data_IF_565021689622
#
_entry.id   IF_565021689622
#
_cell.length_a   1.000
_cell.length_b   1.000
_cell.length_c   1.000
_cell.angle_alpha   90.00
_cell.angle_beta   90.00
_cell.angle_gamma   90.00
#
_symmetry.space_group_name_H-M   'P 1'
#
loop_
_entity.id
_entity.type
_entity.pdbx_description
1 polymer ?
#
# COMPACT_ATOMS: atom_id res chain seq x y z
N UNK A 1 -43.62 5.02 37.55
CA UNK A 1 -44.94 4.75 36.81
C UNK A 1 -45.67 5.63 36.78
N UNK A 2 -44.83 7.03 35.78
CA UNK A 2 -45.60 8.30 35.84
C UNK A 2 -46.05 8.04 33.94
N UNK A 3 -47.87 8.26 34.00
CA UNK A 3 -48.25 7.46 32.72
C UNK A 3 -48.94 8.91 32.09
N UNK A 4 -48.17 9.80 32.73
CA UNK A 4 -49.22 11.73 32.08
C UNK A 4 -48.21 11.72 30.99
N UNK A 5 -47.21 12.51 31.01
CA UNK A 5 -46.42 12.93 29.88
C UNK A 5 -46.12 13.01 28.37
N UNK A 6 -46.80 11.59 28.16
CA UNK A 6 -46.82 11.07 26.60
C UNK A 6 -48.24 11.70 26.42
N UNK A 7 -49.42 11.97 26.54
CA UNK A 7 -50.47 12.66 25.68
C UNK A 7 -50.25 14.09 25.82
N UNK A 8 -49.60 14.53 26.34
CA UNK A 8 -49.30 17.00 26.12
C UNK A 8 -48.24 16.70 25.05
N UNK A 9 -47.27 15.30 24.77
CA UNK A 9 -46.13 15.74 23.07
C UNK A 9 -47.15 15.76 22.20
N UNK A 10 -47.95 14.47 22.11
CA UNK A 10 -48.39 14.58 20.85
C UNK A 10 -50.09 15.09 20.49
N UNK A 11 -50.52 16.08 21.63
CA UNK A 11 -51.34 17.21 21.34
C UNK A 11 -50.57 18.11 20.97
N UNK A 12 -49.66 18.44 21.43
CA UNK A 12 -49.02 19.20 20.82
C UNK A 12 -48.23 19.65 19.84
N UNK A 13 -47.97 18.04 19.36
CA UNK A 13 -47.02 18.25 18.43
C UNK A 13 -48.59 18.04 16.85
N UNK A 14 -49.56 17.60 17.02
CA UNK A 14 -50.85 18.10 16.63
C UNK A 14 -51.49 19.25 16.13
N UNK A 15 -51.25 20.07 17.18
CA UNK A 15 -51.85 21.35 17.12
C UNK A 15 -50.86 22.11 16.17
N UNK A 16 -49.56 21.99 16.10
CA UNK A 16 -48.11 22.78 15.82
C UNK A 16 -49.01 22.19 14.16
N UNK A 17 -49.24 20.74 13.37
CA UNK A 17 -49.28 20.56 12.43
C UNK A 17 -51.01 21.25 11.48
N UNK A 18 -51.48 21.06 12.86
CA UNK A 18 -52.94 22.17 11.72
C UNK A 18 -52.83 23.48 11.85
N UNK A 19 -51.49 23.97 12.07
CA UNK A 19 -51.04 25.49 12.36
C UNK A 19 -50.57 25.60 11.06
N UNK A 20 -50.40 24.64 10.35
CA UNK A 20 -49.16 24.33 8.69
C UNK A 20 -47.68 25.00 9.67
N UNK A 21 -47.09 24.27 10.73
CA UNK A 21 -46.18 24.34 11.38
C UNK A 21 -45.56 23.09 10.98
N UNK A 22 -44.95 22.70 9.98
CA UNK A 22 -44.03 21.33 9.82
C UNK A 22 -42.69 21.64 11.19
N UNK A 23 -42.73 21.08 11.42
CA UNK A 23 -41.36 20.55 12.33
C UNK A 23 -40.70 20.01 11.35
N UNK A 24 -39.76 20.49 10.61
CA UNK A 24 -38.45 20.33 10.20
C UNK A 24 -37.68 19.93 10.95
N UNK A 25 -37.62 18.47 10.91
CA UNK A 25 -36.29 17.93 11.76
C UNK A 25 -35.15 18.50 10.85
N UNK A 26 -34.26 19.20 11.56
CA UNK A 26 -33.20 19.76 10.83
C UNK A 26 -32.13 18.61 10.64
N UNK A 27 -31.71 17.59 10.06
CA UNK A 27 -30.88 17.28 10.21
C UNK A 27 -29.52 16.87 9.55
N UNK A 28 -29.35 18.73 9.07
CA UNK A 28 -28.38 19.06 8.82
C UNK A 28 -26.86 18.40 9.70
N UNK A 29 -27.08 18.83 10.82
CA UNK A 29 -25.91 18.72 12.20
C UNK A 29 -25.36 17.66 12.03
N UNK A 30 -25.84 16.28 11.40
CA UNK A 30 -25.35 14.98 11.22
C UNK A 30 -23.84 15.47 10.43
N UNK A 31 -24.28 15.69 9.25
CA UNK A 31 -23.88 15.45 7.89
C UNK A 31 -22.30 16.21 8.01
N UNK A 32 -22.70 17.31 8.55
CA UNK A 32 -21.03 18.47 8.59
C UNK A 32 -20.09 17.67 9.61
N UNK A 33 -21.02 17.44 10.88
CA UNK A 33 -19.91 16.70 11.62
C UNK A 33 -19.45 14.73 11.06
N UNK A 34 -20.12 14.36 10.21
CA UNK A 34 -19.36 12.95 9.81
C UNK A 34 -18.38 13.32 8.67
N UNK A 35 -18.56 14.48 7.53
CA UNK A 35 -17.98 14.83 6.47
C UNK A 35 -16.38 15.54 7.30
N UNK A 36 -16.70 16.66 8.34
CA UNK A 36 -15.02 16.68 8.70
C UNK A 36 -14.62 16.07 9.62
N UNK A 37 -15.17 14.67 10.13
CA UNK A 37 -14.52 13.66 11.20
C UNK A 37 -14.06 12.73 9.80
N UNK A 38 -14.47 12.20 8.51
CA UNK A 38 -13.90 11.76 7.66
C UNK A 38 -12.68 12.66 7.03
N UNK A 39 -12.79 13.85 6.91
CA UNK A 39 -11.82 14.60 6.25
C UNK A 39 -10.55 14.69 7.40
N UNK A 40 -10.53 14.61 8.20
CA UNK A 40 -9.71 14.67 9.71
C UNK A 40 -9.26 13.42 9.50
N UNK A 41 -9.65 12.46 9.43
CA UNK A 41 -9.47 10.40 9.91
C UNK A 41 -8.70 10.42 8.40
N UNK A 42 -8.82 10.90 7.10
CA UNK A 42 -8.10 11.01 5.62
C UNK A 42 -7.08 11.27 5.93
N UNK A 43 -6.75 12.85 6.47
CA UNK A 43 -5.69 13.86 6.43
C UNK A 43 -4.71 12.69 7.19
N UNK A 44 -5.22 12.47 8.85
CA UNK A 44 -4.37 11.66 9.52
C UNK A 44 -3.64 10.11 9.20
N UNK A 45 -4.76 9.54 8.04
CA UNK A 45 -4.23 8.43 7.72
C UNK A 45 -3.20 8.74 6.44
N UNK A 46 -2.86 10.12 5.76
CA UNK A 46 -1.93 10.57 4.70
C UNK A 46 -1.20 10.63 5.42
N UNK A 47 -0.99 11.20 6.27
CA UNK A 47 0.06 12.36 7.64
C UNK A 47 0.86 11.09 7.75
N UNK A 48 0.10 10.26 8.98
CA UNK A 48 0.97 8.96 9.64
C UNK A 48 1.11 8.00 8.49
N UNK A 49 0.69 7.84 7.55
CA UNK A 49 0.96 6.45 6.84
C UNK A 49 2.41 6.96 5.78
N UNK A 50 2.49 8.35 5.60
CA UNK A 50 3.82 8.89 5.05
C UNK A 50 4.80 8.84 6.35
N UNK A 51 4.84 9.06 7.09
CA UNK A 51 5.61 9.04 8.50
C UNK A 51 6.40 7.71 8.35
N UNK A 52 4.86 6.38 8.57
CA UNK A 52 5.44 5.44 8.79
C UNK A 52 6.27 4.46 7.62
N UNK A 53 5.60 4.87 6.31
CA UNK A 53 6.51 5.19 4.97
C UNK A 53 8.12 5.38 5.39
N UNK A 54 8.32 6.42 5.81
CA UNK A 54 9.65 6.79 5.74
C UNK A 54 10.42 6.25 6.88
N UNK A 55 10.01 5.93 7.80
CA UNK A 55 10.99 4.88 8.78
C UNK A 55 11.05 3.50 8.56
N UNK A 56 10.36 2.87 7.62
CA UNK A 56 10.61 1.35 7.16
C UNK A 56 11.46 1.94 6.38
N UNK A 57 11.66 2.96 5.14
CA UNK A 57 12.61 3.39 4.43
C UNK A 57 14.08 3.30 5.22
N UNK A 58 14.18 4.46 5.81
CA UNK A 58 15.28 4.62 7.14
C UNK A 58 15.89 3.13 7.51
N UNK A 59 14.51 1.99 8.07
CA UNK A 59 14.92 1.22 8.55
C UNK A 59 16.29 0.46 7.74
N UNK A 60 15.61 0.35 6.25
CA UNK A 60 16.54 -0.25 5.07
C UNK A 60 17.81 -0.40 5.02
N UNK A 61 18.10 1.47 5.01
CA UNK A 61 19.74 1.53 5.16
C UNK A 61 20.29 1.43 6.23
N UNK A 62 19.75 1.19 7.52
CA UNK A 62 20.54 0.57 8.41
C UNK A 62 21.25 -1.36 8.43
N UNK A 63 19.86 -1.92 7.96
CA UNK A 63 19.80 -3.23 7.81
C UNK A 63 20.36 -3.77 6.64
N UNK A 64 20.87 -2.78 5.79
CA UNK A 64 21.36 -3.40 4.40
C UNK A 64 22.40 -4.61 4.03
N UNK A 65 22.48 -5.06 4.90
CA UNK A 65 23.61 -6.53 4.92
C UNK A 65 22.22 -7.36 5.14
N UNK A 66 21.25 -7.52 5.90
CA UNK A 66 19.92 -8.20 5.73
C UNK A 66 19.08 -7.71 4.81
N UNK A 67 19.00 -6.65 4.21
CA UNK A 67 18.06 -6.80 2.68
C UNK A 67 18.88 -7.34 1.68
N UNK A 68 20.20 -7.43 2.01
CA UNK A 68 20.69 -8.21 0.66
C UNK A 68 21.20 -9.77 0.90
N UNK A 69 20.91 -10.28 1.87
CA UNK A 69 20.85 -11.51 2.15
C UNK A 69 19.72 -12.20 1.85
N UNK A 70 18.50 -11.31 2.37
CA UNK A 70 17.13 -12.05 1.99
C UNK A 70 17.22 -11.91 0.86
N UNK A 71 17.24 -10.61 -0.44
CA UNK A 71 17.27 -10.83 -1.97
C UNK A 71 17.93 -11.93 -2.66
N UNK A 72 19.84 -12.08 -1.93
CA UNK A 72 19.77 -13.34 -2.49
C UNK A 72 19.25 -14.67 -2.37
N UNK A 73 18.97 -14.79 -0.85
CA UNK A 73 17.91 -16.24 -0.78
C UNK A 73 17.00 -16.11 -1.69
N UNK A 74 16.26 -15.61 -2.00
CA UNK A 74 15.16 -14.99 -3.01
C UNK A 74 15.21 -15.75 -4.17
N UNK A 75 16.10 -15.02 -4.52
CA UNK A 75 17.38 -15.34 -6.07
C UNK A 75 17.51 -16.54 -6.35
N UNK A 76 17.91 -17.16 -4.94
CA UNK A 76 18.56 -18.86 -5.36
C UNK A 76 17.47 -19.47 -5.27
N UNK A 77 16.42 -19.17 -4.35
CA UNK A 77 15.09 -20.08 -4.70
C UNK A 77 14.09 -20.42 -5.81
N UNK A 78 14.02 -18.73 -6.30
CA UNK A 78 13.57 -18.87 -7.28
C UNK A 78 14.48 -19.95 -8.85
N UNK A 79 16.16 -19.39 -9.11
CA UNK A 79 16.41 -20.18 -9.89
C UNK A 79 16.47 -21.95 -9.43
N UNK A 80 16.14 -22.42 -8.20
CA UNK A 80 16.22 -23.55 -7.82
C UNK A 80 14.47 -24.03 -8.32
N UNK A 81 13.62 -23.40 -8.74
CA UNK A 81 12.15 -23.25 -8.83
C UNK A 81 12.38 -22.83 -10.50
N UNK A 82 12.85 -22.87 -11.20
CA UNK A 82 13.04 -22.67 -12.45
C UNK A 82 12.48 -21.60 -13.02
N UNK A 83 11.87 -20.47 -12.09
CA UNK A 83 10.42 -19.75 -12.14
C UNK A 83 9.73 -20.15 -12.25
N UNK A 84 9.14 -21.42 -12.25
CA UNK A 84 8.07 -21.85 -12.62
C UNK A 84 6.58 -21.69 -11.58
N UNK A 85 7.65 -21.76 -10.24
CA UNK A 85 6.64 -21.85 -8.86
C UNK A 85 6.12 -20.12 -8.53
N UNK A 86 4.90 -20.26 -8.40
CA UNK A 86 4.38 -19.18 -8.28
C UNK A 86 4.33 -18.62 -6.83
N UNK A 87 4.48 -19.61 -5.81
CA UNK A 87 4.51 -19.40 -4.54
C UNK A 87 6.56 -18.43 -4.61
N UNK A 88 7.65 -19.71 -5.22
CA UNK A 88 9.16 -19.12 -5.19
C UNK A 88 8.92 -17.75 -6.03
N UNK A 89 8.26 -17.25 -7.08
CA UNK A 89 8.28 -15.92 -7.66
C UNK A 89 7.63 -14.85 -6.60
N UNK A 90 6.64 -15.52 -5.64
CA UNK A 90 6.25 -14.62 -5.04
C UNK A 90 7.30 -14.13 -3.67
N UNK A 91 7.81 -15.17 -3.40
CA UNK A 91 9.12 -14.91 -2.37
C UNK A 91 10.07 -13.70 -2.47
N UNK A 92 10.20 -14.10 -4.19
CA UNK A 92 11.33 -13.10 -5.32
C UNK A 92 11.02 -11.94 -5.06
N UNK A 93 9.41 -11.57 -5.67
CA UNK A 93 9.10 -10.08 -5.31
C UNK A 93 9.06 -9.72 -3.62
N UNK A 94 9.06 -9.99 -2.64
CA UNK A 94 8.81 -9.88 -1.51
C UNK A 94 10.41 -9.30 -1.00
N UNK A 95 11.24 -10.14 -1.38
CA UNK A 95 12.71 -9.63 -1.21
C UNK A 95 12.84 -8.46 -1.90
N UNK A 96 12.73 -8.34 -3.33
CA UNK A 96 12.77 -7.34 -3.88
C UNK A 96 12.17 -6.03 -3.34
N UNK A 97 11.65 -5.81 -2.57
CA UNK A 97 10.85 -4.74 -1.80
C UNK A 97 11.73 -4.23 -0.99
N UNK A 98 12.14 -4.56 -0.35
CA UNK A 98 13.67 -3.93 0.88
C UNK A 98 14.67 -3.65 -0.16
N UNK A 99 14.96 -4.14 -1.24
CA UNK A 99 16.30 -3.89 -2.21
C UNK A 99 15.48 -2.88 -2.47
N UNK A 100 14.75 -2.65 -3.19
CA UNK A 100 14.20 -1.44 -4.22
C UNK A 100 13.98 -0.27 -3.03
N UNK A 101 13.28 -0.15 -2.05
CA UNK A 101 13.42 0.30 -0.86
C UNK A 101 14.99 1.17 -0.28
N UNK A 102 16.20 0.41 -0.06
CA UNK A 102 17.47 0.94 -0.04
C UNK A 102 18.16 1.78 -1.21
N UNK A 103 17.46 1.26 -2.59
CA UNK A 103 18.01 1.48 -3.98
C UNK A 103 17.16 3.03 -3.84
N UNK A 104 16.14 3.52 -3.61
CA UNK A 104 15.03 4.61 -3.07
C UNK A 104 15.91 5.41 -2.39
N UNK A 105 16.46 5.14 -1.69
CA UNK A 105 17.36 5.93 -0.52
C UNK A 105 18.32 6.39 -1.19
N UNK A 106 19.28 5.72 -1.93
CA UNK A 106 20.57 5.92 -2.19
C UNK A 106 20.29 6.66 -3.80
N UNK A 107 18.95 6.78 -4.41
CA UNK A 107 19.41 7.82 -5.34
C UNK A 107 18.54 8.97 -5.09
N UNK A 108 18.06 9.03 -4.06
CA UNK A 108 17.69 10.73 -3.40
C UNK A 108 18.79 11.32 -2.70
N UNK A 109 19.57 10.22 -1.94
CA UNK A 109 20.97 11.10 -1.43
C UNK A 109 22.24 11.15 -2.25
N UNK A 110 22.01 10.47 -3.33
CA UNK A 110 22.74 10.79 -4.75
C UNK A 110 22.44 11.88 -5.69
N UNK A 111 21.37 12.52 -4.85
CA UNK A 111 20.48 13.87 -6.06
C UNK A 111 20.26 15.19 -5.51
N UNK A 112 20.43 14.45 -3.75
CA UNK A 112 20.52 15.74 -2.91
C UNK A 112 21.76 15.81 -2.39
N UNK A 113 22.47 15.18 -2.33
CA UNK A 113 23.56 15.33 -1.86
C UNK A 113 23.80 15.53 -0.14
N UNK A 114 22.57 14.96 0.10
CA UNK A 114 22.46 14.84 2.08
C UNK A 114 21.98 13.39 2.15
N UNK A 115 22.35 12.96 3.26
CA UNK A 115 21.92 11.62 4.25
C UNK A 115 20.17 11.56 3.90
N UNK A 116 20.06 10.46 3.49
CA UNK A 116 18.12 10.59 3.40
C UNK A 116 18.06 10.40 5.41
N UNK A 117 17.82 10.09 6.10
CA UNK A 117 17.52 10.53 7.29
C UNK A 117 17.50 12.26 7.37
N UNK A 118 19.06 12.76 6.66
CA UNK A 118 18.80 14.34 6.92
C UNK A 118 17.96 15.13 6.25
N UNK A 119 17.27 14.26 5.01
CA UNK A 119 16.52 15.31 4.04
C UNK A 119 15.09 14.74 4.74
N UNK A 120 14.67 13.83 5.13
CA UNK A 120 13.37 13.93 5.56
C UNK A 120 13.33 14.82 6.83
N UNK A 121 14.48 15.28 7.94
CA UNK A 121 14.51 15.81 8.84
C UNK A 121 14.10 16.90 8.61
N UNK A 122 14.82 17.64 7.13
CA UNK A 122 15.33 19.05 6.94
C UNK A 122 13.76 19.12 5.63
N UNK A 123 12.79 18.06 5.17
CA UNK A 123 12.07 18.54 4.33
C UNK A 123 10.60 18.73 5.32
N UNK A 124 10.50 20.05 5.45
CA UNK A 124 9.17 20.79 6.29
C UNK A 124 7.99 20.80 5.12
N UNK A 125 8.09 21.08 3.84
CA UNK A 125 6.63 20.52 2.97
C UNK A 125 7.40 19.15 2.15
N UNK A 126 8.46 19.12 1.84
CA UNK A 126 8.97 17.83 0.48
C UNK A 126 8.27 16.82 0.88
N UNK A 127 7.84 16.58 1.96
CA UNK A 127 8.17 14.79 2.59
C UNK A 127 7.02 14.35 1.73
N UNK A 128 5.55 14.56 1.46
CA UNK A 128 3.92 14.40 0.80
C UNK A 128 4.79 13.86 -0.44
N UNK A 129 5.54 14.65 -1.06
CA UNK A 129 5.50 14.34 -2.63
C UNK A 129 6.56 13.26 -2.46
N UNK A 130 7.55 13.03 -1.88
CA UNK A 130 8.85 11.96 -2.04
C UNK A 130 8.10 10.66 -1.31
N UNK A 131 7.09 10.60 -0.37
CA UNK A 131 6.34 9.86 0.28
C UNK A 131 5.23 9.20 -1.16
N UNK A 132 4.64 10.15 -1.62
CA UNK A 132 4.01 10.04 -3.10
C UNK A 132 5.02 8.96 -4.37
N UNK A 133 6.11 9.65 -4.50
CA UNK A 133 6.74 9.46 -5.29
C UNK A 133 7.41 7.74 -4.93
N UNK A 134 7.56 7.72 -3.64
CA UNK A 134 8.04 6.24 -3.18
C UNK A 134 7.18 4.99 -3.32
N UNK A 135 5.66 5.47 -3.30
CA UNK A 135 4.51 4.40 -3.40
C UNK A 135 4.01 4.56 -4.75
N UNK A 136 4.41 5.37 -5.86
CA UNK A 136 4.40 4.82 -7.21
C UNK A 136 5.58 3.71 -7.30
N UNK A 137 6.99 4.20 -7.12
CA UNK A 137 7.90 3.04 -7.11
C UNK A 137 7.99 2.49 -6.34
N UNK A 138 7.74 1.54 -5.31
CA UNK A 138 7.65 0.23 -4.44
C UNK A 138 6.52 -0.29 -5.05
N UNK A 139 5.49 -0.34 -6.32
CA UNK A 139 5.28 -0.59 -6.40
C UNK A 139 5.37 -1.09 -8.07
N UNK A 140 5.80 -0.43 -8.67
CA UNK A 140 6.51 -0.35 -10.28
C UNK A 140 7.63 -1.32 -10.48
N UNK A 141 8.46 -0.76 -9.26
CA UNK A 141 9.81 -1.26 -9.49
C UNK A 141 10.37 -2.92 -9.11
N UNK A 142 9.78 -3.41 -8.00
CA UNK A 142 9.93 -4.83 -7.78
C UNK A 142 8.84 -5.18 -8.27
N UNK A 143 7.98 -5.29 -8.92
CA UNK A 143 7.25 -6.21 -10.00
C UNK A 143 8.00 -6.12 -11.16
N UNK A 144 8.66 -4.99 -12.26
CA UNK A 144 8.95 -5.00 -13.24
C UNK A 144 10.80 -6.28 -13.03
N UNK A 145 10.84 -5.60 -11.99
CA UNK A 145 12.43 -6.73 -11.81
C UNK A 145 12.23 -8.23 -11.55
N UNK A 146 11.00 -8.25 -10.78
CA UNK A 146 10.49 -9.56 -10.38
C UNK A 146 10.37 -10.24 -11.79
N UNK A 147 9.56 -9.34 -12.49
CA UNK A 147 8.90 -10.00 -14.12
C UNK A 147 10.39 -10.33 -14.83
N UNK A 148 11.23 -9.40 -15.32
CA UNK A 148 12.99 -9.36 -15.57
C UNK A 148 13.53 -10.56 -14.63
N UNK A 149 13.55 -11.20 -14.24
CA UNK A 149 14.46 -11.85 -13.25
C UNK A 149 14.01 -13.05 -13.58
N UNK A 150 12.35 -13.15 -13.13
CA UNK A 150 11.50 -14.74 -13.40
C UNK A 150 11.96 -14.87 -15.20
N UNK A 151 12.01 -14.00 -16.13
CA UNK A 151 11.76 -14.62 -17.45
C UNK A 151 13.48 -14.88 -17.21
N UNK A 152 14.72 -14.23 -17.17
CA UNK A 152 15.79 -14.63 -17.29
C UNK A 152 15.91 -15.81 -16.57
N UNK A 153 15.65 -15.83 -15.74
CA UNK A 153 15.76 -17.31 -15.16
C UNK A 153 15.18 -18.48 -15.49
N UNK A 154 13.45 -18.31 -16.50
CA UNK A 154 13.16 -19.30 -16.99
C UNK A 154 14.02 -19.58 -18.51
N UNK A 155 14.53 -18.67 -18.70
CA UNK A 155 15.43 -18.56 -20.11
C UNK A 155 16.31 -19.58 -20.03
N UNK A 156 16.80 -19.30 -18.98
CA UNK A 156 18.22 -19.27 -18.97
C UNK A 156 18.38 -21.13 -17.89
N UNK A 157 17.57 -21.39 -17.28
CA UNK A 157 17.13 -22.53 -16.63
C UNK A 157 15.93 -23.35 -16.88
N UNK A 158 14.80 -22.97 -17.68
CA UNK A 158 13.69 -23.35 -17.96
C UNK A 158 13.95 -24.44 -18.84
N UNK A 159 14.72 -24.56 -19.38
CA UNK A 159 15.11 -25.58 -21.34
C UNK A 159 14.02 -26.92 -20.82
N UNK A 160 13.24 -26.77 -21.99
CA UNK A 160 12.36 -27.98 -22.87
C UNK A 160 12.49 -29.02 -22.19
N UNK A 161 10.91 -29.29 -22.03
CA UNK A 161 10.03 -30.79 -22.15
C UNK A 161 9.36 -30.39 -23.49
N UNK A 162 10.23 -30.25 -24.29
CA UNK A 162 9.79 -30.70 -26.10
C UNK A 162 10.50 -31.93 -26.19
N UNK A 163 10.28 -33.41 -25.56
CA UNK A 163 10.70 -34.54 -26.60
C UNK A 163 9.64 -35.40 -26.23
N UNK A 164 8.70 -36.05 -27.05
CA UNK A 164 7.90 -37.61 -27.06
C UNK A 164 6.92 -37.63 -26.89
N UNK A 165 6.56 -37.05 -27.94
CA UNK A 165 5.08 -37.31 -28.60
C UNK A 165 5.27 -37.24 -30.25
N UNK A 166 5.91 -38.17 -30.87
CA UNK A 166 6.01 -37.91 -32.76
C UNK A 166 6.46 -39.38 -33.12
N UNK A 167 6.11 -40.16 -32.49
CA UNK A 167 5.95 -41.85 -32.75
C UNK A 167 4.86 -42.62 -32.44
N UNK A 168 3.39 -42.58 -32.95
CA UNK A 168 2.29 -43.25 -32.61
C UNK A 168 2.15 -42.95 -33.97
N UNK A 169 1.98 -42.70 -35.47
CA UNK A 169 1.56 -43.53 -36.56
C UNK A 169 1.28 -45.19 -36.44
N UNK A 170 -0.11 -45.37 -36.37
CA UNK A 170 -0.13 -46.95 -37.08
C UNK A 170 -0.53 -47.15 -38.28
N UNK A 171 0.87 -47.40 -38.60
CA UNK A 171 0.69 -48.24 -40.02
C UNK A 171 -0.36 -49.78 -40.46
#
# INVERSE_FOLDING_TARGET
MSRIDKHTDEDLQYELESRGYHVSQDDSGGLGCSLIIGAVIIIALIHYGAAFIHYFIALSHYYYWTVYTIFFVGLIITILGKGQQKFLNFLLYLSLLPIATYLYTFIIESTEGISYSDFIENAKTGFLKHALIYLFYIVIVPFIAAKIINFLVRVTFGGDNSNNDSTNLPG
#
